data_IF_167709170775
#
_entry.id   IF_167709170775
#
_cell.length_a   1.000
_cell.length_b   1.000
_cell.length_c   1.000
_cell.angle_alpha   90.00
_cell.angle_beta   90.00
_cell.angle_gamma   90.00
#
_symmetry.space_group_name_H-M   'P 1'
#
loop_
_entity.id
_entity.type
_entity.pdbx_description
1 polymer ?
#
# COMPACT_ATOMS: atom_id res chain seq x y z
N UNK A 1 42.88 -24.61 -14.81
CA UNK A 1 42.72 -24.34 -16.02
C UNK A 1 42.24 -22.32 -15.58
N UNK A 2 42.21 -21.69 -16.36
CA UNK A 2 42.79 -20.10 -16.01
C UNK A 2 41.50 -19.33 -15.59
N UNK A 3 41.61 -18.63 -14.68
CA UNK A 3 40.60 -17.89 -14.21
C UNK A 3 39.15 -17.33 -14.97
N UNK A 4 40.30 -16.79 -16.52
CA UNK A 4 39.28 -16.87 -17.44
C UNK A 4 38.38 -17.35 -18.06
N UNK A 5 38.32 -19.07 -18.44
CA UNK A 5 37.85 -19.54 -18.19
C UNK A 5 36.47 -20.31 -17.17
N UNK A 6 36.93 -20.19 -15.91
CA UNK A 6 35.78 -20.32 -14.88
C UNK A 6 35.02 -18.64 -15.12
N UNK A 7 35.59 -17.82 -15.73
CA UNK A 7 34.42 -16.47 -15.29
C UNK A 7 33.65 -16.68 -17.04
N UNK A 8 34.37 -17.46 -17.50
CA UNK A 8 33.57 -17.63 -19.39
C UNK A 8 32.02 -18.65 -19.23
N UNK A 9 32.32 -19.44 -18.39
CA UNK A 9 31.80 -20.75 -17.74
C UNK A 9 30.32 -20.19 -17.27
N UNK A 10 30.99 -19.04 -16.25
CA UNK A 10 29.86 -18.07 -14.90
C UNK A 10 29.17 -17.65 -16.12
N UNK A 11 29.81 -16.82 -16.89
CA UNK A 11 28.83 -15.86 -17.72
C UNK A 11 27.79 -16.58 -18.61
N UNK A 12 28.45 -18.01 -18.85
CA UNK A 12 27.28 -18.66 -19.78
C UNK A 12 25.99 -19.16 -19.02
N UNK A 13 26.12 -19.53 -17.67
CA UNK A 13 25.42 -19.84 -16.93
C UNK A 13 24.46 -18.51 -16.85
N UNK A 14 25.03 -17.45 -16.14
CA UNK A 14 24.14 -16.31 -15.99
C UNK A 14 23.46 -16.01 -17.12
N UNK A 15 23.87 -15.88 -18.77
CA UNK A 15 23.03 -15.78 -19.61
C UNK A 15 22.18 -16.76 -19.64
N UNK A 16 22.15 -18.09 -19.38
CA UNK A 16 21.20 -18.85 -19.47
C UNK A 16 20.08 -18.88 -18.51
N UNK A 17 20.20 -18.63 -17.84
CA UNK A 17 19.65 -18.05 -16.46
C UNK A 17 18.53 -17.05 -16.82
N UNK A 18 19.32 -15.66 -16.76
CA UNK A 18 18.25 -14.46 -17.29
C UNK A 18 17.48 -15.18 -18.67
N UNK A 19 17.56 -16.09 -19.48
CA UNK A 19 16.76 -16.47 -20.77
C UNK A 19 15.63 -17.06 -20.17
N UNK A 20 16.02 -18.11 -19.28
CA UNK A 20 14.98 -19.24 -18.48
C UNK A 20 13.98 -18.28 -18.03
N UNK A 21 14.79 -17.16 -17.16
CA UNK A 21 13.27 -16.39 -16.59
C UNK A 21 12.57 -15.01 -17.23
N UNK A 22 13.59 -14.43 -18.24
CA UNK A 22 12.86 -13.88 -19.28
C UNK A 22 11.55 -14.58 -19.78
N UNK A 23 11.95 -15.80 -20.53
CA UNK A 23 10.33 -16.49 -20.31
C UNK A 23 9.59 -16.71 -19.83
N UNK A 24 9.86 -17.34 -18.07
CA UNK A 24 8.83 -17.59 -17.02
C UNK A 24 7.86 -16.23 -17.09
N UNK A 25 9.10 -14.66 -16.95
CA UNK A 25 8.44 -13.87 -16.91
C UNK A 25 7.42 -13.29 -18.33
N UNK A 26 7.63 -13.60 -19.35
CA UNK A 26 6.71 -13.10 -20.68
C UNK A 26 5.80 -14.41 -20.31
N UNK A 27 5.60 -15.66 -19.73
CA UNK A 27 4.29 -16.46 -20.06
C UNK A 27 3.42 -16.14 -18.57
N UNK A 28 4.04 -15.57 -17.86
CA UNK A 28 3.27 -14.47 -16.63
C UNK A 28 2.82 -13.54 -17.22
N UNK A 29 3.52 -13.01 -17.56
CA UNK A 29 2.81 -11.72 -18.61
C UNK A 29 1.25 -12.28 -19.10
N UNK A 30 1.51 -13.08 -20.09
CA UNK A 30 0.42 -13.50 -21.41
C UNK A 30 -0.83 -13.82 -19.90
N UNK A 31 -0.59 -14.92 -19.09
CA UNK A 31 -1.49 -15.23 -18.14
C UNK A 31 -1.82 -14.26 -17.60
N UNK A 32 -1.24 -12.62 -17.21
CA UNK A 32 -2.18 -11.18 -16.86
C UNK A 32 -2.42 -10.20 -17.92
N UNK A 33 -2.05 -10.35 -19.27
CA UNK A 33 -2.52 -9.87 -20.36
C UNK A 33 -3.90 -10.50 -20.82
N UNK A 34 -4.27 -11.97 -20.37
CA UNK A 34 -5.36 -12.29 -20.68
C UNK A 34 -6.69 -12.47 -18.94
N UNK A 35 -5.83 -11.84 -18.35
CA UNK A 35 -7.10 -10.94 -16.45
C UNK A 35 -6.52 -9.58 -17.23
N UNK A 36 -6.01 -9.14 -17.71
CA UNK A 36 -6.00 -7.36 -18.11
C UNK A 36 -6.97 -7.02 -19.00
N UNK A 37 -7.31 -7.89 -20.33
CA UNK A 37 -7.97 -7.42 -21.30
C UNK A 37 -9.69 -7.86 -21.25
N UNK A 38 -9.89 -7.65 -19.65
CA UNK A 38 -11.37 -7.49 -19.30
C UNK A 38 -11.43 -6.57 -17.92
N UNK A 39 -10.20 -6.03 -17.48
CA UNK A 39 -10.30 -4.38 -17.28
C UNK A 39 -10.37 -3.42 -17.78
N UNK A 40 -10.97 -3.21 -18.93
CA UNK A 40 -11.72 -2.18 -19.29
C UNK A 40 -12.79 -1.66 -17.47
N UNK A 41 -11.75 -0.51 -17.09
CA UNK A 41 -12.59 -0.32 -15.87
C UNK A 41 -13.87 0.47 -16.85
N UNK A 42 -15.36 -0.73 -16.43
CA UNK A 42 -16.35 -0.68 -16.56
C UNK A 42 -16.71 0.50 -15.52
N UNK A 43 -16.85 1.93 -16.01
CA UNK A 43 -17.93 2.63 -15.17
C UNK A 43 -18.82 1.88 -15.45
N UNK A 44 -19.18 0.33 -14.49
CA UNK A 44 -20.51 0.06 -13.89
C UNK A 44 -20.42 1.11 -12.81
N UNK A 45 -21.57 2.20 -13.08
CA UNK A 45 -22.08 3.37 -12.28
C UNK A 45 -21.95 2.64 -11.05
N UNK A 46 -21.09 2.78 -10.26
CA UNK A 46 -21.09 2.60 -8.74
C UNK A 46 -21.79 3.23 -8.43
N UNK A 47 -22.81 3.39 -7.74
CA UNK A 47 -23.66 4.00 -7.13
C UNK A 47 -23.71 3.79 -5.56
N UNK A 48 -24.73 4.54 -5.06
CA UNK A 48 -25.15 4.62 -3.73
C UNK A 48 -25.57 2.95 -3.26
N UNK A 49 -26.59 1.96 -4.28
CA UNK A 49 -26.84 0.87 -4.36
C UNK A 49 -26.00 -0.27 -4.63
N UNK A 50 -24.70 0.13 -4.80
CA UNK A 50 -23.80 -1.36 -5.29
C UNK A 50 -23.54 -1.56 -3.89
N UNK A 51 -23.25 -3.07 -4.29
CA UNK A 51 -23.06 -3.98 -2.98
C UNK A 51 -21.62 -3.38 -1.91
N UNK A 52 -21.18 -3.84 -1.29
CA UNK A 52 -20.11 -3.92 -0.40
C UNK A 52 -18.75 -4.36 -1.45
N UNK A 53 -18.96 -5.18 -1.97
CA UNK A 53 -17.35 -6.19 -2.69
C UNK A 53 -17.32 -5.29 -4.16
N UNK A 54 -18.57 -4.89 -4.82
CA UNK A 54 -18.32 -3.86 -5.77
C UNK A 54 -17.49 -2.46 -5.32
N UNK A 55 -17.91 -2.08 -3.91
CA UNK A 55 -17.27 -0.62 -3.59
C UNK A 55 -15.44 -1.28 -2.75
N UNK A 56 -15.46 -1.91 -2.09
CA UNK A 56 -14.26 -2.44 -2.24
C UNK A 56 -13.41 -2.29 -2.96
N UNK A 57 -13.39 -3.44 -4.33
CA UNK A 57 -13.19 -3.30 -5.40
C UNK A 57 -12.94 -2.12 -5.76
N UNK A 58 -13.70 -0.79 -6.41
CA UNK A 58 -13.15 -0.29 -6.64
C UNK A 58 -12.57 0.90 -5.72
N UNK A 59 -12.55 1.20 -4.36
CA UNK A 59 -11.25 1.56 -3.64
C UNK A 59 -10.16 1.28 -3.80
N UNK A 60 -10.08 -0.04 -3.65
CA UNK A 60 -8.45 -0.65 -3.88
C UNK A 60 -7.95 -0.53 -5.66
N UNK A 61 -8.59 -0.47 -6.18
CA UNK A 61 -8.66 0.24 -7.77
C UNK A 61 -8.10 1.35 -8.50
N UNK A 62 -8.70 2.18 -7.28
CA UNK A 62 -8.57 3.70 -7.09
C UNK A 62 -7.08 4.02 -6.58
N UNK A 63 -7.47 3.61 -5.42
CA UNK A 63 -6.04 3.89 -4.21
C UNK A 63 -4.86 2.49 -3.59
N UNK A 64 -3.94 2.57 -4.30
CA UNK A 64 -2.87 1.58 -3.86
C UNK A 64 -1.49 2.02 -3.26
N UNK A 65 -1.46 1.43 -1.98
CA UNK A 65 -0.60 1.50 -1.03
C UNK A 65 0.33 0.52 -0.44
N UNK A 66 0.93 0.65 0.15
CA UNK A 66 1.59 -0.75 1.13
C UNK A 66 0.49 -1.30 1.71
N UNK A 67 0.50 -2.92 1.35
CA UNK A 67 -0.32 -3.47 1.91
C UNK A 67 0.41 -4.29 3.51
N UNK A 68 1.01 -3.85 3.75
CA UNK A 68 2.01 -4.62 5.24
C UNK A 68 1.55 -3.36 6.37
N UNK A 69 1.48 -2.19 5.94
CA UNK A 69 0.71 -1.27 6.97
C UNK A 69 -0.02 -0.35 6.22
N UNK A 70 -1.39 0.08 7.11
CA UNK A 70 -2.00 1.10 6.93
C UNK A 70 -1.79 2.67 7.98
N UNK A 71 -2.05 3.85 7.85
CA UNK A 71 -2.64 4.79 8.26
C UNK A 71 -3.54 4.67 9.24
N UNK A 72 -3.66 4.68 10.58
CA UNK A 72 -5.20 5.20 11.47
C UNK A 72 -5.07 6.81 12.01
N UNK A 73 -6.07 7.46 11.64
CA UNK A 73 -6.41 8.56 11.84
C UNK A 73 -6.58 9.20 13.83
N UNK A 74 -5.72 9.38 14.16
CA UNK A 74 -6.48 10.11 15.44
C UNK A 74 -7.16 11.38 15.66
N UNK A 75 -8.45 11.52 16.14
CA UNK A 75 -8.52 12.76 16.73
C UNK A 75 -8.43 13.23 17.91
N UNK A 76 -8.14 14.48 18.66
CA UNK A 76 -7.72 15.09 19.53
C UNK A 76 -9.31 15.90 19.77
N UNK A 77 -9.99 16.30 20.31
CA UNK A 77 -11.37 17.34 20.25
C UNK A 77 -10.87 17.74 20.94
N UNK A 78 -10.86 17.78 22.43
CA UNK A 78 -10.18 18.92 23.62
C UNK A 78 -9.43 19.98 22.65
N UNK A 79 -7.98 19.33 21.92
CA UNK A 79 -6.95 20.35 21.40
C UNK A 79 -7.52 20.66 19.94
N UNK A 80 -8.23 20.19 19.63
CA UNK A 80 -8.80 19.97 18.36
C UNK A 80 -7.55 20.23 17.38
N UNK A 81 -6.98 19.53 17.43
CA UNK A 81 -6.00 18.46 16.92
C UNK A 81 -5.97 16.80 16.00
N UNK A 82 -5.65 16.21 15.17
CA UNK A 82 -5.87 15.47 14.88
C UNK A 82 -4.54 15.21 13.93
N UNK A 83 -4.41 13.83 13.53
CA UNK A 83 -2.90 13.30 12.68
C UNK A 83 -3.55 11.80 12.77
N UNK A 84 -2.05 11.35 11.70
CA UNK A 84 -1.72 9.68 11.26
C UNK A 84 -0.99 9.20 12.24
N UNK A 85 -1.11 8.01 12.36
CA UNK A 85 0.25 7.31 12.49
C UNK A 85 -0.09 5.57 11.66
N UNK A 86 0.78 5.22 11.69
CA UNK A 86 1.07 3.57 11.41
C UNK A 86 -0.01 2.60 12.52
N UNK A 87 -0.54 2.02 11.74
CA UNK A 87 -1.79 1.13 12.65
C UNK A 87 -0.67 -0.17 13.22
N UNK A 88 -0.77 -0.03 14.51
CA UNK A 88 -0.04 -1.46 15.09
C UNK A 88 -1.10 -2.31 16.35
N UNK A 89 -0.92 -3.54 15.91
CA UNK A 89 -1.70 -4.50 16.33
C UNK A 89 -1.30 -4.72 17.90
N UNK A 90 -0.15 -3.94 18.29
CA UNK A 90 0.30 -4.20 19.47
C UNK A 90 0.40 -2.78 20.48
N UNK A 91 -0.32 -1.93 20.10
CA UNK A 91 -0.15 -0.80 20.17
C UNK A 91 -0.99 -1.04 21.68
N UNK A 92 -0.39 -0.19 22.68
CA UNK A 92 -1.24 0.14 24.45
C UNK A 92 -1.26 -1.13 24.70
N UNK A 93 -0.84 -2.49 24.29
CA UNK A 93 -0.99 -4.19 24.87
C UNK A 93 -0.08 -3.55 26.12
N UNK A 94 -0.44 -3.69 27.32
CA UNK A 94 0.42 -3.89 28.60
C UNK A 94 1.25 -5.11 28.60
N UNK A 95 2.49 -4.71 29.02
CA UNK A 95 3.90 -5.72 28.67
C UNK A 95 4.35 -5.73 27.01
N UNK A 96 3.58 -5.28 26.47
CA UNK A 96 3.95 -5.84 24.70
C UNK A 96 5.09 -4.03 24.36
N UNK A 97 4.03 -3.17 24.31
CA UNK A 97 3.98 -1.99 23.71
C UNK A 97 4.29 -1.02 24.87
N UNK A 98 5.53 -0.56 25.30
CA UNK A 98 5.73 0.72 25.84
C UNK A 98 6.12 1.68 25.38
N UNK A 99 4.92 2.38 25.01
CA UNK A 99 4.45 3.47 24.05
C UNK A 99 4.79 5.12 24.46
N UNK A 100 4.88 4.97 26.00
CA UNK A 100 5.37 6.19 26.54
C UNK A 100 6.94 6.27 27.14
N UNK A 101 7.27 5.19 26.81
CA UNK A 101 8.97 5.46 26.84
C UNK A 101 9.52 5.07 25.59
N UNK A 102 8.92 4.18 24.60
CA UNK A 102 9.76 4.04 23.57
C UNK A 102 9.16 4.34 22.15
N UNK A 103 9.67 5.19 21.36
CA UNK A 103 8.90 5.47 19.44
C UNK A 103 8.66 4.05 19.15
N UNK A 104 7.39 4.01 18.25
CA UNK A 104 7.00 3.22 17.47
C UNK A 104 8.11 2.40 16.39
N UNK A 105 8.96 3.61 16.00
CA UNK A 105 10.00 3.12 15.06
C UNK A 105 11.36 2.28 15.46
N UNK A 106 11.50 2.59 17.11
CA UNK A 106 12.46 1.86 17.64
C UNK A 106 11.76 0.91 18.49
N UNK A 107 10.49 0.41 18.43
CA UNK A 107 9.76 -0.40 19.15
C UNK A 107 10.04 -2.35 18.66
N UNK A 108 10.96 -3.13 19.59
CA UNK A 108 10.69 -4.51 18.81
C UNK A 108 9.92 -5.40 19.08
N UNK A 109 8.82 -4.97 19.52
CA UNK A 109 7.65 -5.48 19.68
C UNK A 109 6.35 -5.10 18.70
N UNK A 110 7.15 -3.52 17.88
CA UNK A 110 6.23 -3.07 16.80
C UNK A 110 5.92 -4.31 16.04
N UNK A 111 4.09 -4.64 15.49
CA UNK A 111 3.66 -5.25 14.38
C UNK A 111 2.27 -4.20 13.89
N UNK A 112 2.79 -3.90 12.96
CA UNK A 112 2.07 -3.20 11.72
C UNK A 112 1.21 -4.07 11.36
N UNK A 113 -0.28 -3.75 11.02
CA UNK A 113 -1.44 -4.39 10.41
C UNK A 113 -1.68 -4.33 9.27
N UNK A 114 -1.45 -5.06 8.12
CA UNK A 114 -1.73 -5.21 6.61
C UNK A 114 -3.27 -5.10 6.63
N UNK A 115 -3.34 -4.47 5.27
CA UNK A 115 -4.59 -3.88 4.75
C UNK A 115 -5.45 -4.96 4.43
N UNK A 116 -6.78 -4.58 4.99
CA UNK A 116 -7.85 -5.96 4.99
C UNK A 116 -9.24 -5.19 4.44
N UNK A 117 -9.73 -5.95 3.81
CA UNK A 117 -11.16 -5.74 2.93
C UNK A 117 -11.65 -4.77 4.30
N UNK A 118 -11.97 -5.29 5.45
CA UNK A 118 -12.39 -5.21 6.92
C UNK A 118 -12.19 -3.76 7.19
N UNK A 119 -10.77 -3.56 7.32
CA UNK A 119 -10.28 -2.14 7.59
C UNK A 119 -10.35 -0.91 6.28
N UNK A 120 -10.95 -1.40 4.76
CA UNK A 120 -11.71 -0.76 3.82
C UNK A 120 -13.27 -0.29 4.69
N UNK A 121 -13.69 -1.75 4.55
CA UNK A 121 -15.12 -1.30 4.77
C UNK A 121 -15.74 -0.47 6.54
N UNK A 122 -14.78 -0.26 7.75
CA UNK A 122 -14.72 0.21 8.43
C UNK A 122 -14.32 1.70 8.33
N UNK A 123 -13.88 2.10 7.24
CA UNK A 123 -13.36 3.17 6.48
C UNK A 123 -14.55 4.04 5.95
N UNK A 124 -15.13 3.36 4.66
CA UNK A 124 -16.17 3.63 3.87
C UNK A 124 -17.37 3.91 4.77
N UNK A 125 -17.56 3.01 6.31
CA UNK A 125 -18.69 3.03 7.23
C UNK A 125 -18.90 4.33 7.64
N UNK A 126 -17.33 4.92 7.97
CA UNK A 126 -16.97 6.08 8.86
C UNK A 126 -16.47 5.41 10.47
N UNK A 127 -16.39 4.19 10.54
CA UNK A 127 -16.07 3.46 11.77
C UNK A 127 -14.27 3.98 12.26
N UNK A 128 -14.18 4.44 11.39
CA UNK A 128 -12.45 4.87 11.35
C UNK A 128 -12.03 5.32 10.45
N UNK A 129 -10.93 5.92 10.14
CA UNK A 129 -10.58 6.59 9.20
C UNK A 129 -8.91 6.16 8.81
N UNK A 130 -8.97 5.54 7.50
CA UNK A 130 -7.47 5.05 7.67
C UNK A 130 -7.00 5.84 6.51
N UNK A 131 -5.55 5.94 6.45
CA UNK A 131 -4.49 6.20 5.41
C UNK A 131 -3.37 5.53 4.90
N UNK A 132 -3.20 5.71 3.00
CA UNK A 132 -2.53 4.72 3.03
C UNK A 132 -1.13 5.46 2.69
N UNK A 133 -0.05 4.20 3.29
CA UNK A 133 1.36 4.52 2.38
C UNK A 133 1.74 4.66 1.45
N UNK A 134 2.01 5.12 0.36
CA UNK A 134 2.38 4.85 -0.63
C UNK A 134 3.00 3.89 -1.41
N UNK A 135 3.43 3.29 -2.64
CA UNK A 135 4.13 2.41 -2.58
C UNK A 135 4.98 2.46 -3.36
N UNK A 136 6.50 2.44 -3.34
CA UNK A 136 7.40 3.46 -3.99
C UNK A 136 7.22 4.69 -4.41
N UNK A 137 7.71 5.89 -3.42
CA UNK A 137 7.70 7.34 -3.56
C UNK A 137 9.28 7.56 -4.38
N UNK A 138 9.27 7.04 -5.49
CA UNK A 138 10.46 7.48 -6.61
C UNK A 138 10.11 8.56 -7.30
N UNK A 139 8.83 8.98 -8.20
CA UNK A 139 8.86 9.92 -9.06
C UNK A 139 7.94 11.05 -8.34
N UNK A 140 7.30 11.29 -6.91
CA UNK A 140 7.20 12.28 -6.01
C UNK A 140 8.01 12.43 -4.94
N UNK A 141 8.63 13.67 -4.48
CA UNK A 141 8.64 13.70 -3.57
C UNK A 141 7.64 14.10 -2.39
N UNK A 142 7.63 13.54 -1.34
CA UNK A 142 6.35 13.67 -0.16
C UNK A 142 6.24 14.87 -0.15
N UNK A 143 6.75 15.82 -0.28
CA UNK A 143 7.05 17.30 -0.80
C UNK A 143 5.91 17.93 -1.76
N UNK A 144 5.94 17.46 -2.79
CA UNK A 144 5.17 17.87 -4.08
C UNK A 144 3.97 17.33 -4.29
N UNK A 145 4.06 15.92 -3.74
CA UNK A 145 2.48 15.62 -2.85
C UNK A 145 1.56 16.40 -2.40
N UNK A 146 2.07 17.14 -0.74
CA UNK A 146 1.81 17.69 -0.48
C UNK A 146 1.38 18.93 -0.81
N UNK A 147 1.68 19.43 -1.86
CA UNK A 147 1.67 20.80 -2.46
C UNK A 147 0.77 20.61 -3.70
N UNK A 148 0.30 18.86 -4.17
CA UNK A 148 -0.85 19.15 -4.89
C UNK A 148 -1.97 19.28 -4.33
N UNK A 149 -1.97 18.12 -3.33
CA UNK A 149 -2.92 18.02 -2.17
C UNK A 149 -3.72 19.24 -1.63
N UNK A 150 -2.58 19.97 -0.97
CA UNK A 150 -2.75 21.72 -1.11
C UNK A 150 -3.83 22.91 -1.80
N UNK A 151 -3.59 22.19 -3.35
CA UNK A 151 -3.35 23.06 -4.24
C UNK A 151 -5.24 22.58 -5.25
N UNK A 152 -5.45 21.29 -4.52
CA UNK A 152 -6.63 20.74 -4.82
C UNK A 152 -7.86 21.37 -4.04
N UNK A 153 -8.98 21.85 -4.93
CA UNK A 153 -9.92 22.77 -4.00
C UNK A 153 -10.92 21.19 -3.85
N UNK A 154 -10.80 20.48 -2.52
CA UNK A 154 -11.76 19.01 -2.52
C UNK A 154 -12.24 19.60 -0.98
N UNK A 155 -13.47 19.31 -0.85
CA UNK A 155 -14.18 19.34 0.37
C UNK A 155 -13.75 18.49 0.92
N UNK A 156 -13.34 17.11 0.59
CA UNK A 156 -13.00 16.04 0.91
C UNK A 156 -11.82 15.25 0.17
N UNK A 157 -10.52 14.97 0.49
CA UNK A 157 -10.25 13.89 0.17
C UNK A 157 -10.53 12.64 0.24
N UNK A 158 -10.74 12.18 -0.50
CA UNK A 158 -11.32 10.28 -0.40
C UNK A 158 -10.01 9.59 -0.61
N UNK A 159 -9.35 8.63 0.09
CA UNK A 159 -8.57 7.74 -0.53
C UNK A 159 -7.11 7.93 -0.42
N UNK A 160 -6.44 9.19 0.27
CA UNK A 160 -5.15 9.41 0.59
C UNK A 160 -5.37 10.32 1.16
N UNK A 161 -4.88 9.46 3.01
CA UNK A 161 -4.80 10.91 4.10
C UNK A 161 -3.32 10.70 4.83
N UNK A 162 -3.00 12.02 4.64
CA UNK A 162 -1.34 11.86 4.85
C UNK A 162 -0.75 11.22 6.53
#
# INVERSE_FOLDING_TARGET
>A
MSSYDELLEENIKLKSEIEQLKKEIAALKSHVSATDNKKQINSHSININSTLEEKIKLYRSLFHGRNDVFALRWDNESKNTCGYKPYCINEWKHGICNKSEVKCSDCDFRKYKSLEDKDIIDHLSGQKTIGLYPHECHHIAAFTFEKVMKAAKAKYVLGLTF
#
